data_IF_458856748660
#
_entry.id   IF_458856748660
#
_cell.length_a   1.000
_cell.length_b   1.000
_cell.length_c   1.000
_cell.angle_alpha   90.00
_cell.angle_beta   90.00
_cell.angle_gamma   90.00
#
_symmetry.space_group_name_H-M   'P 1'
#
loop_
_entity.id
_entity.type
_entity.pdbx_description
1 polymer ?
#
# COMPACT_ATOMS: atom_id res chain seq x y z
N UNK A 1 5.13 -12.06 -4.86
CA UNK A 1 5.47 -10.83 -4.08
C UNK A 1 4.44 -9.91 -3.43
N UNK A 2 3.54 -10.10 -2.50
CA UNK A 2 2.98 -8.77 -1.92
C UNK A 2 3.77 -7.99 -1.97
N UNK A 3 3.24 -6.72 -1.77
CA UNK A 3 3.39 -5.22 -1.02
C UNK A 3 2.73 -5.30 0.63
N UNK A 4 3.88 -4.74 1.45
CA UNK A 4 2.92 -4.13 2.67
C UNK A 4 1.59 -3.63 2.41
N UNK A 5 0.48 -3.07 2.97
CA UNK A 5 -0.52 -2.51 2.49
C UNK A 5 -0.91 -2.13 3.87
N UNK A 6 -0.81 -0.18 3.82
CA UNK A 6 -1.64 0.49 5.39
C UNK A 6 -2.70 0.53 5.38
N UNK A 7 -3.76 0.58 6.34
CA UNK A 7 -5.17 1.29 6.15
C UNK A 7 -4.71 2.22 7.09
N UNK A 8 -5.46 3.11 7.37
CA UNK A 8 -5.73 3.96 8.43
C UNK A 8 -7.13 5.24 8.44
N UNK A 9 -7.30 5.26 9.39
CA UNK A 9 -8.88 6.63 9.34
C UNK A 9 -7.81 7.77 9.17
N UNK A 10 -8.65 8.72 8.18
CA UNK A 10 -8.75 9.83 7.98
C UNK A 10 -9.31 11.08 8.57
N UNK A 11 -9.44 11.66 9.24
CA UNK A 11 -10.62 12.29 9.81
C UNK A 11 -10.36 13.42 9.14
N UNK A 12 -9.92 13.84 8.06
CA UNK A 12 -10.31 15.16 6.68
C UNK A 12 -10.96 14.77 6.12
N UNK A 13 -10.42 13.16 6.00
CA UNK A 13 -11.71 12.21 4.29
C UNK A 13 -12.54 11.94 4.75
N UNK A 14 -12.76 11.42 6.56
CA UNK A 14 -13.98 10.97 7.00
C UNK A 14 -14.23 9.52 6.31
N UNK A 15 -13.20 8.70 6.46
CA UNK A 15 -12.99 7.59 5.74
C UNK A 15 -11.95 7.05 6.18
N UNK A 16 -11.76 5.58 5.45
CA UNK A 16 -10.23 4.80 5.73
C UNK A 16 -9.37 5.21 4.29
N UNK A 17 -8.25 5.29 4.74
CA UNK A 17 -7.03 5.39 3.30
C UNK A 17 -6.13 4.60 3.27
N UNK A 18 -5.94 3.76 2.23
CA UNK A 18 -5.35 2.39 2.10
C UNK A 18 -3.85 2.63 1.44
N UNK A 19 -2.85 2.35 1.82
CA UNK A 19 -1.63 2.68 1.10
C UNK A 19 -0.74 1.67 0.82
N UNK A 20 0.10 1.81 -0.65
CA UNK A 20 1.40 0.79 -0.47
C UNK A 20 2.46 1.61 -0.22
N UNK A 21 3.30 1.57 0.76
CA UNK A 21 4.48 2.50 0.93
C UNK A 21 5.58 2.42 -0.32
N UNK A 22 5.89 0.82 -0.61
CA UNK A 22 6.55 0.72 -1.92
C UNK A 22 6.42 1.19 -3.42
N UNK A 23 4.97 1.99 -3.48
CA UNK A 23 4.32 1.77 -5.05
C UNK A 23 4.41 3.01 -4.49
N UNK A 24 5.09 4.14 -5.09
CA UNK A 24 5.32 5.56 -4.72
C UNK A 24 3.67 6.24 -5.08
N UNK A 25 2.97 6.83 -4.48
CA UNK A 25 1.26 7.56 -4.85
C UNK A 25 0.24 6.34 -4.96
N UNK A 26 0.71 5.54 -4.77
CA UNK A 26 -0.35 3.96 -4.46
C UNK A 26 -1.10 3.83 -3.32
N UNK A 27 -2.59 5.00 -3.44
CA UNK A 27 -3.24 4.91 -2.16
C UNK A 27 -4.42 5.18 -2.57
N UNK A 28 -5.69 5.05 -2.06
CA UNK A 28 -6.70 4.93 -2.38
C UNK A 28 -7.87 4.64 -1.54
N UNK A 29 -9.14 4.97 -1.41
CA UNK A 29 -9.89 5.80 -0.29
C UNK A 29 -11.08 4.61 -0.30
N UNK A 30 -12.00 4.41 1.31
CA UNK A 30 -12.72 4.10 1.18
C UNK A 30 -13.73 4.28 2.17
N UNK A 31 -15.07 3.71 2.81
CA UNK A 31 -15.60 3.99 3.49
C UNK A 31 -15.52 3.24 5.00
N UNK A 32 -15.49 2.04 4.58
CA UNK A 32 -14.44 1.75 5.65
C UNK A 32 -12.76 0.39 5.34
N UNK A 33 -12.79 -0.07 6.15
CA UNK A 33 -11.23 -0.80 5.75
C UNK A 33 -11.29 -1.66 4.76
N UNK A 34 -12.24 -2.51 4.55
CA UNK A 34 -12.68 -3.37 3.60
C UNK A 34 -12.79 -2.76 1.96
N UNK A 35 -13.19 -1.66 1.93
CA UNK A 35 -13.78 -0.71 0.72
C UNK A 35 -12.72 -0.24 0.29
N UNK A 36 -11.65 0.25 1.24
CA UNK A 36 -10.40 1.19 0.92
C UNK A 36 -8.97 0.28 0.62
N UNK A 37 -9.36 -1.52 0.82
CA UNK A 37 -8.39 -2.75 0.99
C UNK A 37 -8.62 -2.72 -1.05
N UNK A 38 -10.25 -2.93 -1.17
CA UNK A 38 -10.70 -2.91 -2.09
C UNK A 38 -10.08 -2.12 -3.42
N UNK A 39 -10.58 -1.05 -3.35
CA UNK A 39 -9.57 0.06 -4.21
C UNK A 39 -8.02 0.33 -4.14
N UNK A 40 -7.62 0.24 -3.38
CA UNK A 40 -6.31 -0.08 -3.25
C UNK A 40 -5.55 -1.01 -4.26
N UNK A 41 -6.14 -2.03 -3.72
CA UNK A 41 -5.98 -3.36 -4.85
C UNK A 41 -5.91 -3.15 -6.25
N UNK A 42 -7.08 -2.68 -6.80
CA UNK A 42 -7.08 -1.97 -8.23
C UNK A 42 -5.83 -0.73 -8.24
N UNK A 43 -5.71 0.12 -7.54
CA UNK A 43 -4.89 1.08 -7.81
C UNK A 43 -3.35 0.11 -8.15
N UNK A 44 -3.36 -0.33 -7.11
CA UNK A 44 -1.42 -1.19 -7.25
C UNK A 44 -2.18 -2.18 -8.75
N UNK A 45 -3.39 -2.50 -9.14
CA UNK A 45 -2.99 -2.98 -10.69
C UNK A 45 -2.99 -2.40 -12.02
N UNK A 46 -3.57 -1.19 -11.88
CA UNK A 46 -3.07 -0.08 -12.36
C UNK A 46 -2.04 0.55 -12.46
N UNK A 47 -1.27 0.78 -10.93
CA UNK A 47 0.31 1.04 -10.81
C UNK A 47 1.16 0.35 -11.85
N UNK A 48 1.05 -1.36 -11.82
CA UNK A 48 1.85 -2.09 -12.17
C UNK A 48 2.02 -2.00 -13.81
N UNK A 49 0.45 -2.05 -14.10
CA UNK A 49 0.29 -1.97 -15.92
C UNK A 49 0.95 -0.77 -16.38
N UNK A 50 0.81 0.61 -15.56
CA UNK A 50 1.35 1.56 -16.15
C UNK A 50 2.54 1.80 -16.00
N UNK A 51 3.15 1.36 -15.06
CA UNK A 51 5.07 1.22 -15.11
C UNK A 51 5.52 0.19 -16.42
N UNK A 52 4.68 -1.08 -16.41
CA UNK A 52 5.14 -2.05 -17.27
C UNK A 52 5.09 -1.14 -19.26
N UNK A 53 3.99 -0.64 -18.98
CA UNK A 53 3.34 0.00 -20.59
C UNK A 53 4.83 1.12 -20.91
N UNK A 54 5.31 1.85 -19.36
CA UNK A 54 6.50 2.57 -19.91
C UNK A 54 7.63 2.71 -19.81
N UNK A 55 7.92 0.93 -19.62
CA UNK A 55 9.11 0.63 -19.39
C UNK A 55 9.84 0.82 -17.93
N UNK A 56 8.92 1.30 -16.92
CA UNK A 56 9.81 1.40 -15.60
C UNK A 56 10.27 0.43 -14.48
N UNK A 57 10.86 0.02 -13.91
CA UNK A 57 11.36 -0.77 -13.04
C UNK A 57 9.92 -0.75 -12.13
N UNK A 58 9.93 -2.28 -11.96
CA UNK A 58 8.66 -2.16 -10.73
C UNK A 58 9.13 -2.64 -9.28
N UNK A 59 8.90 -1.42 -8.09
CA UNK A 59 9.92 -1.97 -7.23
C UNK A 59 9.49 -2.98 -6.89
N UNK A 60 10.42 -4.11 -5.44
CA UNK A 60 10.34 -4.75 -4.53
C UNK A 60 9.93 -4.38 -3.28
N UNK A 61 8.71 -5.21 -2.76
CA UNK A 61 8.65 -5.11 -1.76
C UNK A 61 9.51 -5.42 -0.68
N UNK A 62 9.92 -3.57 0.06
CA UNK A 62 10.85 -3.36 0.89
C UNK A 62 10.59 -3.26 2.54
N UNK A 63 9.29 -2.18 2.62
CA UNK A 63 8.92 -2.07 3.88
C UNK A 63 8.90 -2.93 4.77
N UNK A 64 8.93 -2.71 6.13
CA UNK A 64 9.11 -3.35 7.27
C UNK A 64 8.41 -2.40 8.31
N UNK A 65 6.86 -2.89 8.49
CA UNK A 65 6.91 -2.43 9.84
C UNK A 65 7.36 -2.46 10.63
N UNK A 66 7.61 -1.49 11.86
CA UNK A 66 8.11 -1.08 13.41
C UNK A 66 7.73 -2.41 13.75
N UNK A 67 6.43 -3.39 14.31
CA UNK A 67 6.60 -4.07 14.84
C UNK A 67 7.07 -5.55 14.20
N UNK A 68 7.53 -5.45 13.14
CA UNK A 68 8.07 -6.55 12.93
C UNK A 68 9.53 -6.59 12.52
N UNK A 69 9.84 -5.19 12.31
CA UNK A 69 11.12 -5.07 12.98
C UNK A 69 12.15 -5.44 14.16
N UNK A 70 10.84 -5.20 15.24
CA UNK A 70 11.56 -4.83 16.25
C UNK A 70 11.02 -6.55 16.91
N UNK A 71 10.32 -7.16 16.12
CA UNK A 71 10.65 -8.80 16.58
C UNK A 71 11.43 -9.61 15.53
N UNK A 72 12.41 -8.93 15.17
CA UNK A 72 13.70 -9.34 14.62
C UNK A 72 14.72 -8.95 15.52
N UNK A 73 14.94 -8.19 16.97
CA UNK A 73 16.04 -7.88 17.50
C UNK A 73 16.34 -9.27 18.32
N UNK A 74 17.16 -9.30 18.44
CA UNK A 74 17.26 -10.85 19.93
C UNK A 74 17.29 -10.19 20.88
N UNK A 75 16.77 -10.91 21.84
CA UNK A 75 16.14 -10.91 22.81
C UNK A 75 17.64 -10.54 24.00
#
# INVERSE_FOLDING_TARGET
MDYHIGIFFSDEDEGYIADIPDLPHCSAFGETPEQALAEVLKTKSAWIDAARAEGKPIPRPAFRPVIYQASKIPA
#
